data_IF_528190474059
#
_entry.id   IF_528190474059
#
_cell.length_a   1.000
_cell.length_b   1.000
_cell.length_c   1.000
_cell.angle_alpha   90.00
_cell.angle_beta   90.00
_cell.angle_gamma   90.00
#
_symmetry.space_group_name_H-M   'P 1'
#
loop_
_entity.id
_entity.type
_entity.pdbx_description
1 polymer ?
#
# COMPACT_ATOMS: atom_id res chain seq x y z
N UNK A 1 -43.86 16.54 -49.45
CA UNK A 1 -44.02 17.74 -49.61
C UNK A 1 -43.99 18.42 -48.50
N UNK A 2 -43.59 19.71 -48.30
CA UNK A 2 -42.32 20.15 -49.27
C UNK A 2 -41.42 21.69 -48.74
N UNK A 3 -39.95 21.73 -48.94
CA UNK A 3 -39.57 22.80 -49.33
C UNK A 3 -39.40 24.01 -47.90
N UNK A 4 -38.30 24.21 -47.73
CA UNK A 4 -36.69 24.75 -47.81
C UNK A 4 -37.40 26.64 -47.66
N UNK A 5 -35.88 26.76 -46.79
CA UNK A 5 -35.35 27.72 -47.39
C UNK A 5 -36.03 29.32 -47.38
N UNK A 6 -35.23 30.78 -46.52
CA UNK A 6 -34.81 31.66 -47.30
C UNK A 6 -33.47 32.32 -47.05
N UNK A 7 -32.35 32.60 -48.07
CA UNK A 7 -31.16 33.10 -47.56
C UNK A 7 -31.76 34.56 -47.98
N UNK A 8 -30.80 35.56 -47.54
CA UNK A 8 -30.58 37.29 -48.51
C UNK A 8 -29.07 37.41 -48.04
N UNK A 9 -28.61 37.26 -49.56
CA UNK A 9 -27.27 37.85 -49.93
C UNK A 9 -27.67 39.48 -50.05
N UNK A 10 -26.66 40.08 -50.07
CA UNK A 10 -25.98 41.01 -50.52
C UNK A 10 -24.62 41.75 -50.81
N UNK A 11 -24.54 41.97 -52.40
CA UNK A 11 -23.19 41.92 -53.36
C UNK A 11 -22.30 43.58 -53.37
N UNK A 12 -21.32 43.54 -53.58
CA UNK A 12 -20.44 44.26 -54.36
C UNK A 12 -20.99 45.97 -54.42
N UNK A 13 -19.30 46.77 -53.79
CA UNK A 13 -18.74 47.41 -54.84
C UNK A 13 -17.12 47.44 -54.65
N UNK A 14 -16.37 47.48 -55.68
CA UNK A 14 -14.93 47.53 -56.02
C UNK A 14 -14.44 48.74 -55.61
N UNK A 15 -13.16 48.79 -54.99
CA UNK A 15 -11.86 49.11 -55.80
C UNK A 15 -10.73 49.50 -54.75
N UNK A 16 -9.50 49.33 -55.00
CA UNK A 16 -8.57 49.34 -56.24
C UNK A 16 -7.02 48.84 -56.23
N UNK A 17 -6.02 48.21 -55.85
CA UNK A 17 -4.83 48.46 -56.13
C UNK A 17 -4.26 48.53 -55.24
N UNK A 18 -3.38 48.24 -54.10
CA UNK A 18 -1.38 48.24 -54.62
C UNK A 18 -0.65 46.95 -53.29
N UNK A 19 0.35 46.56 -54.27
CA UNK A 19 1.13 45.87 -53.81
C UNK A 19 1.96 46.24 -52.65
N UNK A 20 1.94 45.37 -51.57
CA UNK A 20 3.56 45.70 -50.53
C UNK A 20 3.30 43.51 -50.39
N UNK A 21 4.36 42.92 -51.17
CA UNK A 21 4.74 41.93 -50.43
C UNK A 21 5.83 42.17 -49.45
N UNK A 22 5.03 41.40 -48.12
CA UNK A 22 6.13 41.24 -47.09
C UNK A 22 6.03 39.74 -46.89
N UNK A 23 7.71 39.59 -46.85
CA UNK A 23 7.65 38.01 -46.91
C UNK A 23 7.95 37.73 -45.33
N UNK A 24 6.69 37.36 -44.20
CA UNK A 24 6.94 36.95 -43.04
C UNK A 24 7.29 35.73 -42.76
N UNK A 25 8.68 35.54 -42.89
CA UNK A 25 9.15 34.51 -42.00
C UNK A 25 8.49 34.29 -40.71
N UNK A 26 7.35 33.35 -40.80
CA UNK A 26 7.04 32.81 -39.71
C UNK A 26 8.23 32.25 -38.95
N UNK A 27 8.62 32.31 -37.29
CA UNK A 27 9.58 31.58 -36.93
C UNK A 27 8.51 30.23 -37.01
N UNK A 28 9.13 29.08 -37.02
CA UNK A 28 8.39 27.75 -36.86
C UNK A 28 7.83 27.45 -35.04
N UNK A 29 6.92 27.91 -34.82
CA UNK A 29 6.84 27.53 -33.74
C UNK A 29 6.69 25.81 -33.76
N UNK A 30 7.90 25.52 -32.75
CA UNK A 30 7.60 23.92 -32.23
C UNK A 30 6.76 24.25 -31.14
N UNK A 31 5.83 23.81 -31.20
CA UNK A 31 4.83 22.87 -30.19
C UNK A 31 5.85 21.89 -29.04
N UNK A 32 6.44 22.33 -28.39
CA UNK A 32 7.20 21.27 -27.57
C UNK A 32 6.06 20.85 -26.84
N UNK A 33 5.59 19.45 -27.42
CA UNK A 33 4.86 18.26 -26.51
C UNK A 33 5.66 18.04 -25.28
N UNK A 34 5.86 19.04 -24.62
CA UNK A 34 5.68 18.90 -22.62
C UNK A 34 4.96 17.40 -22.39
N UNK A 35 6.49 16.26 -22.50
CA UNK A 35 5.98 15.02 -21.73
C UNK A 35 5.81 15.49 -20.62
N UNK A 36 4.52 15.97 -19.79
CA UNK A 36 3.87 15.24 -18.52
C UNK A 36 4.21 14.01 -18.45
N UNK A 37 5.55 13.56 -17.80
CA UNK A 37 6.03 12.63 -17.35
C UNK A 37 5.14 12.67 -16.26
N UNK A 38 3.92 11.46 -15.94
CA UNK A 38 3.33 11.56 -14.87
C UNK A 38 3.87 10.65 -13.62
N UNK A 39 4.60 11.50 -12.76
CA UNK A 39 5.51 10.69 -11.68
C UNK A 39 4.30 10.36 -11.24
N UNK A 40 5.00 8.59 -11.11
CA UNK A 40 4.36 7.37 -9.87
C UNK A 40 4.06 7.99 -8.63
N UNK A 41 2.69 7.47 -8.37
CA UNK A 41 2.39 7.90 -6.89
C UNK A 41 3.52 7.96 -5.94
N UNK A 42 4.04 8.91 -5.29
CA UNK A 42 5.21 8.82 -4.62
C UNK A 42 4.50 8.11 -3.14
N UNK A 43 4.49 6.38 -2.94
CA UNK A 43 3.98 6.22 -2.07
C UNK A 43 4.22 6.70 -0.24
N UNK A 44 2.99 7.52 0.08
CA UNK A 44 3.07 8.14 1.06
C UNK A 44 3.48 7.39 2.04
N UNK A 45 4.47 7.16 2.86
CA UNK A 45 4.98 6.59 4.08
C UNK A 45 3.89 6.73 4.97
N UNK A 46 3.23 5.45 5.96
CA UNK A 46 2.74 5.91 6.89
C UNK A 46 2.35 6.68 7.75
N UNK A 47 4.07 6.40 8.26
CA UNK A 47 5.04 7.04 9.69
C UNK A 47 4.57 8.67 9.29
N UNK A 48 4.37 9.27 7.87
CA UNK A 48 5.21 10.57 7.72
C UNK A 48 4.48 11.73 8.09
N UNK A 49 3.15 11.45 9.03
CA UNK A 49 2.25 12.12 9.85
C UNK A 49 2.35 11.94 11.52
N UNK A 50 3.07 11.17 11.72
CA UNK A 50 3.29 10.64 13.17
C UNK A 50 4.55 11.78 13.93
N UNK A 51 4.94 12.18 13.29
CA UNK A 51 5.95 13.23 13.57
C UNK A 51 4.71 14.26 14.21
N UNK A 52 4.23 14.70 13.98
CA UNK A 52 3.17 15.89 14.45
C UNK A 52 2.34 15.79 15.81
N UNK A 53 2.56 14.47 16.53
CA UNK A 53 2.21 14.06 17.67
C UNK A 53 3.11 13.73 18.84
N UNK A 54 2.56 14.48 19.97
CA UNK A 54 3.86 14.52 20.96
C UNK A 54 4.47 13.66 21.51
N UNK A 55 3.46 12.54 21.34
CA UNK A 55 3.74 11.31 21.49
C UNK A 55 5.20 10.35 20.91
N UNK A 56 5.38 10.89 19.43
CA UNK A 56 6.21 10.51 18.76
C UNK A 56 7.01 11.57 18.71
N UNK A 57 8.66 11.12 18.27
CA UNK A 57 9.47 11.80 17.59
C UNK A 57 10.67 11.08 16.33
N UNK A 58 10.74 12.11 15.62
CA UNK A 58 11.54 11.61 14.08
C UNK A 58 12.81 11.77 14.38
N UNK A 59 13.28 10.66 14.11
CA UNK A 59 14.91 10.44 13.89
C UNK A 59 15.35 10.56 12.14
N UNK A 60 16.37 11.11 12.36
CA UNK A 60 17.28 10.56 11.09
C UNK A 60 17.81 9.62 10.90
N UNK A 61 17.73 8.88 9.60
CA UNK A 61 18.66 7.55 9.54
C UNK A 61 20.07 7.84 8.92
N UNK A 62 21.24 7.87 9.34
CA UNK A 62 22.68 8.38 8.41
C UNK A 62 22.84 6.98 7.96
N UNK A 63 23.93 7.48 7.10
CA UNK A 63 24.91 6.35 6.48
C UNK A 63 25.71 5.70 6.98
N UNK A 64 24.94 4.02 7.29
CA UNK A 64 25.53 2.93 8.06
C UNK A 64 24.79 2.51 9.24
N UNK A 65 23.67 3.30 9.60
CA UNK A 65 22.88 3.30 10.62
C UNK A 65 21.80 1.82 10.48
N UNK A 66 21.83 0.88 11.43
CA UNK A 66 21.49 -0.32 11.32
C UNK A 66 20.18 -0.33 12.33
N UNK A 67 18.91 -1.06 12.56
CA UNK A 67 18.32 -1.78 13.47
C UNK A 67 19.02 -1.72 14.55
N UNK A 68 19.85 -2.29 14.51
CA UNK A 68 20.88 -3.36 15.76
C UNK A 68 21.36 -1.96 16.29
N UNK A 69 21.62 -1.70 15.65
CA UNK A 69 22.99 -0.31 16.29
C UNK A 69 22.10 1.22 16.98
N UNK A 70 21.21 1.23 16.12
CA UNK A 70 20.57 2.45 16.47
C UNK A 70 19.60 1.67 17.99
N UNK A 71 19.04 0.43 17.92
CA UNK A 71 17.85 0.06 18.86
C UNK A 71 18.51 -1.33 19.07
N UNK A 72 19.44 -1.44 19.98
CA UNK A 72 20.22 -2.77 20.37
C UNK A 72 18.99 -3.68 21.23
N UNK A 73 18.08 -3.25 22.31
CA UNK A 73 16.91 -3.88 23.09
C UNK A 73 16.08 -4.56 21.71
N UNK A 74 15.71 -5.97 21.40
CA UNK A 74 15.03 -6.00 20.43
C UNK A 74 13.35 -6.02 20.52
N UNK A 75 12.87 -6.05 22.01
CA UNK A 75 11.59 -5.46 22.35
C UNK A 75 11.31 -3.67 21.88
N UNK A 76 12.26 -3.16 22.11
CA UNK A 76 12.15 -1.78 21.00
C UNK A 76 12.16 -1.83 19.87
N UNK A 77 13.23 -2.43 19.48
CA UNK A 77 13.39 -2.81 18.17
C UNK A 77 11.85 -3.13 17.10
N UNK A 78 11.03 -4.30 17.79
CA UNK A 78 10.34 -4.36 17.40
C UNK A 78 8.75 -3.42 17.44
N UNK A 79 8.64 -2.58 18.65
CA UNK A 79 7.82 -1.92 18.63
C UNK A 79 7.98 -1.18 17.59
N UNK A 80 9.36 -0.21 17.08
CA UNK A 80 9.47 0.79 16.34
C UNK A 80 9.14 -0.03 15.29
N UNK A 81 9.99 -0.73 14.50
CA UNK A 81 9.32 -1.78 13.01
C UNK A 81 8.09 -1.71 12.80
N UNK A 82 7.46 -2.04 13.38
CA UNK A 82 5.59 -1.92 14.01
C UNK A 82 5.26 -1.12 13.71
N UNK A 83 5.41 0.47 14.14
CA UNK A 83 4.78 1.81 14.32
C UNK A 83 5.22 2.21 12.90
N UNK A 84 6.62 1.84 12.74
CA UNK A 84 6.72 2.33 11.18
C UNK A 84 6.15 1.60 10.30
N UNK A 85 5.83 0.21 10.01
CA UNK A 85 5.31 -0.63 9.42
C UNK A 85 6.15 -0.96 8.58
N UNK A 86 7.59 -0.90 8.89
CA UNK A 86 8.53 -1.65 7.77
C UNK A 86 9.68 -2.55 8.97
N UNK A 87 10.24 -3.48 7.90
CA UNK A 87 11.50 -4.70 8.70
C UNK A 87 12.20 -4.39 7.28
N UNK A 88 12.53 -3.73 5.92
CA UNK A 88 13.14 -3.62 5.61
C UNK A 88 14.55 -3.09 5.86
N UNK A 89 15.76 -2.98 6.02
CA UNK A 89 16.53 -2.47 5.98
C UNK A 89 16.89 -0.51 6.14
N UNK A 90 17.21 -0.19 7.40
CA UNK A 90 17.45 1.42 7.61
C UNK A 90 17.58 2.18 5.63
N UNK A 91 18.39 1.79 5.48
CA UNK A 91 19.43 2.20 4.58
C UNK A 91 18.15 2.89 3.51
N UNK A 92 17.07 2.38 3.43
CA UNK A 92 16.02 2.89 2.41
C UNK A 92 15.16 3.81 2.85
N UNK A 93 15.73 3.98 4.33
CA UNK A 93 14.67 5.27 4.49
C UNK A 93 15.83 6.62 4.86
N UNK A 94 14.74 7.97 5.06
CA UNK A 94 15.79 9.38 5.14
C UNK A 94 15.32 9.18 6.99
N UNK A 95 14.21 8.78 7.07
CA UNK A 95 13.92 9.10 8.52
C UNK A 95 13.07 8.12 9.38
N UNK A 96 12.70 7.70 10.85
CA UNK A 96 11.61 6.90 11.07
C UNK A 96 10.88 7.41 12.42
N UNK A 97 10.51 6.71 12.60
CA UNK A 97 9.29 7.58 14.07
C UNK A 97 10.02 6.45 15.47
N UNK A 98 9.55 7.30 16.26
CA UNK A 98 10.02 6.53 17.38
C UNK A 98 8.89 6.86 18.71
N UNK A 99 8.62 6.35 19.71
CA UNK A 99 7.76 7.28 21.29
C UNK A 99 8.40 7.68 21.50
N UNK A 100 8.31 8.35 22.62
CA UNK A 100 8.86 9.32 23.01
C UNK A 100 9.34 8.84 24.56
N UNK A 101 8.20 7.59 25.06
CA UNK A 101 8.16 6.94 26.10
C UNK A 101 8.72 5.44 25.88
N UNK A 102 9.49 5.32 24.93
CA UNK A 102 9.65 3.98 24.48
C UNK A 102 9.86 2.81 25.61
N UNK A 103 10.37 3.02 26.45
CA UNK A 103 10.92 2.50 27.67
C UNK A 103 9.89 1.47 28.37
N UNK A 104 8.65 2.31 28.21
CA UNK A 104 7.34 2.39 29.15
C UNK A 104 6.20 1.70 28.35
N UNK A 105 6.33 1.88 27.05
CA UNK A 105 5.49 0.93 26.16
C UNK A 105 5.70 0.06 25.47
N UNK A 106 4.72 -1.07 25.49
CA UNK A 106 4.19 -2.39 24.69
C UNK A 106 3.98 -2.40 23.15
N UNK A 107 4.29 -3.46 22.30
CA UNK A 107 3.96 -3.47 20.97
C UNK A 107 2.32 -2.92 21.46
N UNK A 108 1.45 -3.61 22.28
CA UNK A 108 -0.25 -3.78 22.23
C UNK A 108 -0.33 -2.32 22.32
N UNK A 109 0.39 -1.13 22.97
CA UNK A 109 -0.36 -0.21 23.20
C UNK A 109 -0.08 0.93 21.97
N UNK A 110 0.47 0.21 20.60
CA UNK A 110 1.06 0.94 19.45
C UNK A 110 -0.16 0.36 18.65
N UNK A 111 -1.05 -0.16 19.15
CA UNK A 111 -2.47 -0.77 17.80
C UNK A 111 -3.17 -0.03 18.11
N UNK A 112 -3.76 0.40 16.49
CA UNK A 112 -4.21 1.54 15.82
C UNK A 112 -5.77 0.77 15.86
N UNK A 113 -6.23 -0.02 16.48
CA UNK A 113 -7.10 -0.72 16.51
C UNK A 113 -8.15 -1.11 18.30
N UNK A 114 -9.08 -0.91 18.57
CA UNK A 114 -9.87 -0.97 19.95
C UNK A 114 -9.42 -2.29 20.64
N UNK A 115 -9.54 -2.10 21.42
CA UNK A 115 -9.15 -3.03 22.59
C UNK A 115 -10.03 -4.18 22.74
N UNK A 116 -11.35 -3.96 22.12
CA UNK A 116 -12.64 -4.29 22.30
C UNK A 116 -13.44 -4.41 21.16
N UNK A 117 -14.15 -5.49 20.48
CA UNK A 117 -14.95 -5.27 19.18
C UNK A 117 -16.29 -6.09 20.04
N UNK A 118 -17.51 -5.54 19.39
CA UNK A 118 -18.50 -6.37 19.32
C UNK A 118 -18.17 -8.18 19.13
N UNK A 119 -18.26 -8.92 20.05
CA UNK A 119 -18.26 -10.27 19.89
C UNK A 119 -19.22 -10.81 18.12
N UNK A 120 -18.33 -11.71 17.56
CA UNK A 120 -19.42 -12.17 16.38
C UNK A 120 -19.24 -13.85 16.89
N UNK A 121 -18.92 -14.07 18.16
CA UNK A 121 -18.79 -15.85 18.69
C UNK A 121 -17.34 -16.41 18.27
N UNK A 122 -17.04 -15.99 17.67
CA UNK A 122 -15.61 -16.44 16.73
C UNK A 122 -14.65 -15.37 16.43
N UNK A 123 -13.33 -16.22 16.08
CA UNK A 123 -11.91 -15.83 16.07
C UNK A 123 -12.02 -15.47 14.87
N UNK A 124 -11.28 -13.85 14.42
CA UNK A 124 -11.70 -13.06 13.25
C UNK A 124 -9.95 -12.48 13.00
N UNK A 125 -10.12 -11.94 12.07
CA UNK A 125 -8.99 -11.12 11.43
C UNK A 125 -9.43 -9.93 10.80
N UNK A 126 -9.16 -8.83 11.20
CA UNK A 126 -9.50 -7.67 10.33
C UNK A 126 -7.88 -7.26 9.97
N UNK A 127 -8.47 -6.98 8.55
CA UNK A 127 -7.06 -6.16 7.95
C UNK A 127 -7.92 -4.81 7.70
N UNK A 128 -6.94 -3.59 7.98
CA UNK A 128 -7.54 -2.54 7.17
C UNK A 128 -6.25 -1.83 6.48
N UNK A 129 -6.53 -1.61 5.32
CA UNK A 129 -4.98 -1.09 4.64
C UNK A 129 -5.12 0.40 4.79
N UNK A 130 -6.02 0.63 4.92
CA UNK A 130 -5.80 2.52 5.52
C UNK A 130 -4.45 3.22 6.22
N UNK A 131 -5.27 1.83 7.65
CA UNK A 131 -4.22 1.69 8.58
C UNK A 131 -2.87 0.96 8.45
N UNK A 132 -2.30 0.32 7.39
CA UNK A 132 -1.43 -0.83 7.05
C UNK A 132 -1.54 -2.05 8.44
N UNK A 133 -2.14 -2.08 8.81
CA UNK A 133 -2.07 -3.08 9.95
C UNK A 133 -3.29 -4.02 9.82
N UNK A 134 -3.47 -4.87 10.65
CA UNK A 134 -4.24 -6.04 11.31
C UNK A 134 -3.87 -5.99 12.46
N UNK A 135 -5.24 -6.98 12.93
CA UNK A 135 -5.74 -7.19 14.46
C UNK A 135 -6.67 -8.35 14.13
N UNK A 136 -6.45 -9.55 15.27
CA UNK A 136 -6.84 -10.86 15.57
C UNK A 136 -7.40 -10.77 16.76
N UNK A 137 -8.75 -10.85 16.34
CA UNK A 137 -9.92 -10.86 18.01
C UNK A 137 -10.54 -12.27 18.41
N UNK A 138 -10.11 -12.36 19.51
CA UNK A 138 -10.55 -14.13 19.94
C UNK A 138 -12.14 -13.93 20.01
N UNK A 139 -12.76 -15.07 20.19
CA UNK A 139 -14.35 -15.25 20.00
C UNK A 139 -14.82 -14.53 21.16
N UNK A 140 -14.29 -13.82 22.53
CA UNK A 140 -15.01 -12.72 22.95
C UNK A 140 -14.72 -11.28 22.11
N UNK A 141 -14.43 -10.99 21.12
CA UNK A 141 -13.91 -9.96 20.86
C UNK A 141 -12.93 -8.44 21.29
N UNK A 142 -12.26 -9.80 22.02
CA UNK A 142 -10.61 -9.06 22.78
C UNK A 142 -9.69 -8.80 21.57
N UNK A 143 -8.94 -8.16 21.35
CA UNK A 143 -7.61 -7.65 20.63
C UNK A 143 -7.57 -8.73 21.24
N UNK A 144 -6.15 -9.77 20.67
CA UNK A 144 -5.41 -10.51 21.40
C UNK A 144 -4.02 -10.48 20.50
N UNK A 145 -3.78 -9.80 19.17
CA UNK A 145 -2.69 -9.72 18.42
C UNK A 145 -2.60 -8.52 17.13
N UNK A 146 -1.78 -7.76 16.91
CA UNK A 146 -2.13 -6.78 15.96
C UNK A 146 -0.07 -6.40 15.73
N UNK A 147 -0.81 -6.46 13.74
CA UNK A 147 0.77 -6.02 13.22
C UNK A 147 0.89 -5.48 12.17
N UNK A 148 1.65 -5.02 11.58
CA UNK A 148 1.99 -4.58 10.45
C UNK A 148 1.29 -4.73 8.90
N UNK A 149 1.00 -4.52 7.76
CA UNK A 149 0.28 -5.06 6.13
C UNK A 149 1.30 -4.23 5.48
N UNK A 150 1.52 -5.17 4.26
CA UNK A 150 1.48 -4.28 2.93
C UNK A 150 0.68 -5.08 1.98
N UNK A 151 -0.82 -4.46 1.97
CA UNK A 151 -1.47 -4.88 0.49
C UNK A 151 -0.72 -4.20 -0.83
N UNK A 152 -2.15 -4.90 -2.18
CA UNK A 152 -1.61 -4.30 -3.18
C UNK A 152 -1.45 -2.94 -3.76
N UNK A 153 -0.24 -2.99 -4.23
CA UNK A 153 0.41 -1.38 -4.43
C UNK A 153 -0.67 -0.81 -5.49
N UNK A 154 -2.24 -0.87 -5.91
CA UNK A 154 -2.63 -0.40 -7.21
C UNK A 154 -2.52 -0.69 -8.52
N UNK A 155 -1.45 -0.24 -9.34
CA UNK A 155 -1.10 -0.84 -10.39
C UNK A 155 0.27 -1.71 -10.61
N UNK A 156 0.13 -2.80 -11.23
CA UNK A 156 1.50 -3.92 -11.24
C UNK A 156 1.55 -3.96 -13.06
N UNK A 157 3.29 -3.29 -13.16
CA UNK A 157 3.80 -2.77 -14.73
C UNK A 157 3.91 -4.04 -15.23
N UNK A 158 4.58 -5.62 -14.66
CA UNK A 158 5.27 -6.10 -15.08
C UNK A 158 3.37 -7.61 -15.42
N UNK A 159 2.97 -7.09 -14.77
CA UNK A 159 1.37 -7.76 -15.00
C UNK A 159 0.35 -7.23 -16.23
N UNK A 160 0.84 -5.54 -16.25
CA UNK A 160 0.06 -4.67 -16.65
C UNK A 160 -1.59 -4.81 -16.56
N UNK A 161 -1.43 -4.68 -15.26
CA UNK A 161 -2.66 -4.21 -14.73
C UNK A 161 -3.13 -3.96 -13.26
N UNK A 162 -4.60 -3.60 -12.82
CA UNK A 162 -4.37 -3.36 -11.42
C UNK A 162 -4.24 -4.14 -10.56
N UNK A 163 -3.85 -4.62 -9.15
CA UNK A 163 -3.56 -5.44 -8.50
C UNK A 163 -4.11 -4.85 -6.94
N UNK A 164 -4.91 -4.63 -6.54
CA UNK A 164 -5.71 -4.25 -5.42
C UNK A 164 -5.64 -5.47 -4.34
N UNK A 165 -5.37 -5.11 -3.18
CA UNK A 165 -6.07 -6.21 -2.45
C UNK A 165 -7.96 -6.42 -2.31
N UNK A 166 -8.14 -6.96 -2.32
CA UNK A 166 -9.60 -6.99 -2.75
C UNK A 166 -10.28 -7.28 -1.19
N UNK A 167 -11.12 -6.21 -1.16
CA UNK A 167 -11.83 -5.83 0.22
C UNK A 167 -13.20 -6.54 0.41
N UNK A 168 -13.70 -6.63 1.94
CA UNK A 168 -14.47 -7.76 1.80
C UNK A 168 -14.57 -8.60 3.02
N UNK A 169 -15.87 -9.13 3.61
CA UNK A 169 -15.77 -10.46 4.48
C UNK A 169 -15.16 -11.53 3.39
N UNK A 170 -14.08 -12.74 3.95
CA UNK A 170 -14.03 -13.83 3.87
C UNK A 170 -13.70 -14.99 4.68
N UNK A 171 -13.40 -15.96 4.13
CA UNK A 171 -12.80 -17.40 5.14
C UNK A 171 -11.53 -17.68 4.69
N UNK A 172 -10.62 -18.23 5.39
CA UNK A 172 -9.47 -18.80 5.21
C UNK A 172 -9.48 -20.43 4.58
N UNK A 173 -9.40 -20.55 3.16
CA UNK A 173 -9.69 -22.14 2.50
C UNK A 173 -9.02 -22.65 2.68
N UNK A 174 -7.22 -22.34 2.74
CA UNK A 174 -6.24 -23.12 2.82
C UNK A 174 -4.71 -22.11 3.63
N UNK A 175 -4.32 -23.29 4.31
CA UNK A 175 -2.70 -22.58 4.49
C UNK A 175 -1.85 -23.86 4.28
N UNK A 176 -0.36 -22.99 4.24
CA UNK A 176 1.13 -23.90 3.91
C UNK A 176 1.67 -23.18 5.23
N UNK A 177 3.12 -23.61 5.20
CA UNK A 177 3.95 -23.38 6.29
C UNK A 177 4.67 -22.92 5.98
N UNK A 178 5.74 -22.68 6.50
CA UNK A 178 7.58 -21.82 6.00
C UNK A 178 7.92 -21.57 5.00
N UNK A 179 7.35 -22.75 4.05
CA UNK A 179 7.99 -23.30 2.44
C UNK A 179 7.03 -22.61 1.59
N UNK A 180 6.05 -22.34 1.65
CA UNK A 180 4.77 -21.91 1.07
C UNK A 180 5.48 -20.85 0.04
N UNK A 181 5.22 -21.26 -1.34
CA UNK A 181 5.71 -20.17 -2.56
C UNK A 181 4.40 -19.70 -2.93
N UNK A 182 4.33 -18.96 -3.99
CA UNK A 182 3.25 -18.11 -5.17
C UNK A 182 3.56 -19.26 -6.43
N UNK A 183 2.29 -19.61 -6.98
CA UNK A 183 2.62 -20.33 -8.26
C UNK A 183 2.83 -19.56 -9.20
N UNK A 184 2.31 -18.37 -9.32
CA UNK A 184 2.54 -17.33 -10.47
C UNK A 184 3.35 -16.72 -10.24
N UNK A 185 3.85 -15.67 -8.97
CA UNK A 185 4.98 -14.86 -9.03
C UNK A 185 6.30 -15.87 -8.68
N UNK A 186 7.44 -14.88 -8.69
CA UNK A 186 7.70 -13.73 -10.36
C UNK A 186 6.86 -14.62 -11.56
N UNK A 187 6.60 -13.63 -12.72
CA UNK A 187 5.95 -13.71 -13.25
C UNK A 187 7.16 -14.36 -14.70
N UNK A 188 8.43 -13.99 -14.31
CA UNK A 188 9.47 -14.74 -15.40
C UNK A 188 10.14 -15.49 -14.80
N UNK A 189 10.00 -16.31 -13.66
CA UNK A 189 10.50 -17.63 -13.46
C UNK A 189 8.92 -18.48 -12.73
N UNK A 190 7.96 -17.75 -13.31
CA UNK A 190 6.36 -19.08 -13.60
C UNK A 190 6.23 -19.11 -12.19
N UNK A 191 6.43 -18.77 -11.22
CA UNK A 191 6.02 -18.60 -9.95
C UNK A 191 7.45 -18.98 -9.10
N UNK A 192 7.35 -19.53 -7.63
CA UNK A 192 8.34 -19.70 -7.09
C UNK A 192 8.90 -18.87 -5.28
N UNK A 193 7.97 -17.33 -6.04
CA UNK A 193 8.45 -16.28 -4.65
C UNK A 193 7.57 -16.54 -3.27
N UNK A 194 8.85 -16.66 -2.38
CA UNK A 194 8.40 -16.91 -1.28
C UNK A 194 7.28 -16.77 -0.60
N UNK A 195 6.38 -17.17 -0.16
CA UNK A 195 5.45 -16.52 0.58
C UNK A 195 5.26 -17.32 2.07
N UNK A 196 6.08 -17.75 3.21
CA UNK A 196 6.05 -18.26 4.28
C UNK A 196 4.95 -18.31 4.45
N UNK A 197 4.37 -19.46 5.74
CA UNK A 197 2.78 -19.15 6.70
C UNK A 197 1.80 -18.63 5.29
N UNK A 198 1.43 -18.76 4.22
CA UNK A 198 0.86 -18.62 3.66
C UNK A 198 -0.60 -19.01 3.98
N UNK A 199 -1.78 -18.06 4.25
CA UNK A 199 -3.44 -18.27 4.38
C UNK A 199 -3.94 -17.72 3.36
N UNK A 200 -4.47 -18.63 2.48
CA UNK A 200 -5.40 -18.22 1.17
C UNK A 200 -6.69 -18.05 2.01
N UNK A 201 -7.49 -17.08 1.31
CA UNK A 201 -8.93 -16.32 1.56
C UNK A 201 -9.75 -15.91 0.55
N UNK A 202 -9.10 -15.71 -0.08
CA UNK A 202 -9.88 -15.69 -1.66
C UNK A 202 -9.05 -15.52 -2.73
N UNK A 203 -9.75 -16.27 -3.90
CA UNK A 203 -9.21 -16.31 -5.15
C UNK A 203 -7.71 -16.47 -5.46
N UNK A 204 -6.75 -16.81 -4.79
CA UNK A 204 -5.63 -17.26 -5.10
C UNK A 204 -5.00 -15.86 -4.01
N UNK A 205 -5.64 -14.82 -3.47
CA UNK A 205 -5.18 -13.68 -2.27
C UNK A 205 -5.16 -14.39 -0.96
N UNK A 206 -3.77 -14.35 -0.21
CA UNK A 206 -3.50 -15.01 1.03
C UNK A 206 -2.64 -14.04 1.56
N UNK A 207 -2.81 -13.98 3.04
CA UNK A 207 -1.85 -13.02 4.04
C UNK A 207 -0.55 -14.12 4.13
N UNK A 208 0.64 -13.53 4.12
CA UNK A 208 1.95 -14.26 4.15
C UNK A 208 2.71 -13.52 4.43
N UNK A 209 4.43 -13.86 5.27
CA UNK A 209 5.02 -13.47 5.96
C UNK A 209 6.02 -13.11 4.44
N UNK A 210 6.40 -11.87 4.49
CA UNK A 210 7.64 -10.81 4.01
C UNK A 210 8.09 -9.64 4.56
N UNK A 211 9.12 -8.87 3.66
CA UNK A 211 9.36 -7.90 3.98
C UNK A 211 8.61 -6.61 3.72
N UNK A 212 8.15 -5.84 4.38
CA UNK A 212 7.04 -4.50 4.63
C UNK A 212 7.88 -3.03 3.98
N UNK A 213 7.73 -2.73 3.27
CA UNK A 213 8.47 -1.24 2.95
C UNK A 213 7.53 -0.20 3.71
N UNK A 214 6.55 -0.39 4.37
CA UNK A 214 5.89 1.15 4.67
C UNK A 214 5.03 1.57 3.84
N UNK A 215 4.54 0.73 2.66
CA UNK A 215 3.44 1.20 2.05
C UNK A 215 3.24 -0.09 1.19
N UNK A 216 1.98 -0.62 0.72
CA UNK A 216 1.32 -0.67 0.01
C UNK A 216 2.23 -1.41 -1.32
N UNK A 217 2.91 -2.83 -1.64
CA UNK A 217 3.62 -3.18 -2.25
C UNK A 217 3.87 -4.38 -2.95
N UNK A 218 2.41 -4.97 -2.76
CA UNK A 218 2.25 -6.20 -3.42
C UNK A 218 1.38 -6.52 -4.32
N UNK A 219 1.12 -7.10 -5.04
CA UNK A 219 0.07 -7.79 -6.51
C UNK A 219 -0.83 -8.44 -5.88
N UNK A 220 -1.31 -7.80 -4.39
CA UNK A 220 -2.52 -7.95 -3.70
C UNK A 220 -2.54 -8.98 -2.70
N UNK A 221 -1.87 -9.43 -2.41
CA UNK A 221 -1.92 -10.62 -1.57
C UNK A 221 -1.53 -9.61 0.11
N UNK A 222 -1.90 -9.84 0.70
CA UNK A 222 -1.58 -9.44 2.04
C UNK A 222 0.28 -10.12 2.92
N UNK A 223 0.88 -8.88 2.92
CA UNK A 223 2.21 -9.18 2.96
C UNK A 223 2.22 -8.77 4.68
N UNK A 224 2.60 -9.60 5.82
CA UNK A 224 2.72 -9.34 7.26
C UNK A 224 4.27 -9.59 7.57
N UNK A 225 4.79 -9.12 8.73
CA UNK A 225 6.14 -9.61 9.33
C UNK A 225 5.96 -11.02 9.28
N UNK A 226 6.96 -11.78 9.19
CA UNK A 226 7.34 -13.52 9.27
C UNK A 226 6.82 -13.50 10.41
N UNK A 227 7.63 -13.07 11.63
CA UNK A 227 6.81 -13.56 12.90
C UNK A 227 5.07 -13.75 12.93
N UNK A 228 4.75 -12.38 12.34
CA UNK A 228 3.51 -12.38 12.55
C UNK A 228 2.51 -12.95 11.84
N UNK A 229 3.52 -13.59 10.62
CA UNK A 229 2.35 -14.53 9.57
C UNK A 229 2.55 -16.00 10.24
N UNK A 230 4.02 -16.09 10.98
CA UNK A 230 3.70 -17.28 11.45
C UNK A 230 3.22 -17.63 12.91
N UNK A 231 2.93 -16.35 13.21
CA UNK A 231 1.80 -16.81 15.06
C UNK A 231 0.83 -16.68 14.20
N UNK A 232 0.07 -16.00 13.01
CA UNK A 232 -1.36 -16.16 12.39
C UNK A 232 -1.47 -17.51 12.36
N UNK A 233 -0.53 -18.05 11.57
CA UNK A 233 -0.81 -19.62 10.58
C UNK A 233 -0.56 -20.84 12.00
N UNK A 234 0.08 -20.83 12.90
CA UNK A 234 0.29 -21.75 13.89
C UNK A 234 -0.32 -21.79 14.78
N UNK A 235 -0.62 -20.59 15.32
CA UNK A 235 -1.90 -20.78 16.65
C UNK A 235 -3.41 -19.91 16.46
N UNK A 236 -3.18 -19.09 16.20
CA UNK A 236 -4.86 -18.11 15.41
C UNK A 236 -5.49 -18.39 14.94
N UNK A 237 -5.29 -18.89 13.50
CA UNK A 237 -5.98 -18.77 12.25
C UNK A 237 -6.01 -20.37 11.75
N UNK A 238 -6.90 -21.25 11.54
CA UNK A 238 -8.11 -22.58 11.17
C UNK A 238 -8.30 -22.02 9.77
N UNK A 239 -8.69 -22.82 8.78
CA UNK A 239 -9.30 -23.07 8.35
C UNK A 239 -11.01 -22.54 8.45
N UNK A 240 -11.89 -22.09 7.44
CA UNK A 240 -12.76 -21.26 8.05
C UNK A 240 -12.61 -20.12 8.81
N UNK A 241 -11.65 -19.57 9.21
CA UNK A 241 -11.70 -18.57 9.75
C UNK A 241 -11.81 -17.10 9.07
N UNK A 242 -12.69 -16.40 9.82
CA UNK A 242 -13.20 -15.00 9.31
C UNK A 242 -11.70 -13.64 9.01
N UNK A 243 -11.55 -13.57 7.45
CA UNK A 243 -11.24 -12.57 7.48
C UNK A 243 -11.80 -11.53 6.62
N UNK A 244 -11.81 -10.19 7.18
CA UNK A 244 -12.12 -9.04 6.96
C UNK A 244 -11.10 -8.06 6.85
N UNK A 245 -11.39 -7.63 5.51
CA UNK A 245 -10.07 -6.50 4.76
C UNK A 245 -11.69 -5.53 4.34
N UNK A 246 -10.77 -4.19 4.77
CA UNK A 246 -11.47 -2.77 4.43
C UNK A 246 -10.13 -1.68 4.15
N UNK A 247 -10.72 -0.67 4.11
CA UNK A 247 -9.89 0.35 3.56
C UNK A 247 -10.38 2.09 3.85
N UNK A 248 -10.46 2.12 5.10
CA UNK A 248 -11.25 3.00 5.50
C UNK A 248 -10.25 3.68 6.81
#
# INVERSE_FOLDING_TARGET
>A
MDRTTRLKKWLIVLTGILLLMSICLFPAFSEGLSDDEEEAPRYKYYGSELCAYPQFHCIHVKAGDTWEKLFPDQKQREIIKRLNRTNIPLGYRSWIVVPTNLDQVTHMDMSPFPAHVTSVNERFVVVNLGLHAFAAYNDTGNLVYWGPVSGGKGWCPDVKRYCNTAVGAFRVVNKEGPKCVSDVFPIETAGGAPMPYCMYYYRGFALHGSTLPGFHASHGCIRLFPDDARWLNEHFVKIGTRVIVTRS
#
